data_IF_699141067209
#
_entry.id   IF_699141067209
#
_cell.length_a   1.000
_cell.length_b   1.000
_cell.length_c   1.000
_cell.angle_alpha   90.00
_cell.angle_beta   90.00
_cell.angle_gamma   90.00
#
_symmetry.space_group_name_H-M   'P 1'
#
loop_
_entity.id
_entity.type
_entity.pdbx_description
1 polymer ?
#
# COMPACT_ATOMS: atom_id res chain seq x y z
N UNK A 1 -21.54 -0.92 -8.15
CA UNK A 1 -20.97 -0.37 -6.88
C UNK A 1 -20.98 1.17 -6.89
N UNK A 2 -21.92 2.19 -5.65
CA UNK A 2 -22.59 3.06 -6.01
C UNK A 2 -21.16 3.89 -5.61
N UNK A 3 -20.99 4.63 -6.49
CA UNK A 3 -19.85 6.44 -6.71
C UNK A 3 -20.16 6.89 -5.27
N UNK A 4 -20.49 7.11 -4.40
CA UNK A 4 -20.67 7.18 -2.96
C UNK A 4 -20.13 8.37 -2.24
N UNK A 5 -18.30 7.89 -2.17
CA UNK A 5 -17.44 8.32 -1.75
C UNK A 5 -16.47 9.48 -2.83
N UNK A 6 -15.29 9.79 -2.37
CA UNK A 6 -14.66 10.37 -3.54
C UNK A 6 -13.72 11.37 -2.84
N UNK A 7 -13.42 11.53 -1.34
CA UNK A 7 -12.77 12.30 -0.33
C UNK A 7 -12.09 11.44 0.79
N UNK A 8 -11.10 12.24 1.10
CA UNK A 8 -10.19 11.82 2.31
C UNK A 8 -11.11 12.20 3.52
N UNK A 9 -11.68 11.49 4.05
CA UNK A 9 -12.52 11.63 5.51
C UNK A 9 -11.40 11.77 6.43
N UNK A 10 -11.30 12.23 7.78
CA UNK A 10 -10.49 12.34 8.86
C UNK A 10 -11.53 12.10 9.87
N UNK A 11 -11.81 11.46 10.89
CA UNK A 11 -12.11 10.56 12.20
C UNK A 11 -11.13 10.79 13.07
N UNK A 12 -11.95 10.59 14.47
CA UNK A 12 -11.65 10.19 15.31
C UNK A 12 -11.95 8.78 15.88
N UNK A 13 -11.18 8.31 17.27
CA UNK A 13 -11.70 6.98 17.90
C UNK A 13 -12.88 6.88 18.15
N UNK A 14 -13.59 8.04 18.33
CA UNK A 14 -15.12 7.70 18.66
C UNK A 14 -16.11 7.44 17.88
N UNK A 15 -15.32 7.75 16.28
CA UNK A 15 -15.93 7.95 15.01
C UNK A 15 -15.76 6.16 14.69
N UNK A 16 -14.63 5.78 14.69
CA UNK A 16 -14.14 4.11 14.35
C UNK A 16 -15.04 3.09 14.19
N UNK A 17 -15.87 3.01 15.16
CA UNK A 17 -17.16 1.59 14.96
C UNK A 17 -17.78 2.24 14.11
N UNK A 18 -18.62 3.49 13.74
CA UNK A 18 -19.54 3.90 13.22
C UNK A 18 -18.79 3.77 11.29
N UNK A 19 -17.68 4.11 11.21
CA UNK A 19 -17.39 4.38 9.74
C UNK A 19 -16.53 3.49 9.50
N UNK A 20 -15.95 2.44 10.19
CA UNK A 20 -14.97 1.70 9.65
C UNK A 20 -15.71 -0.15 10.07
N UNK A 21 -15.65 -0.24 11.13
CA UNK A 21 -16.64 -1.42 11.29
C UNK A 21 -18.14 -1.43 10.83
N UNK A 22 -19.32 -0.36 10.72
CA UNK A 22 -20.28 -0.64 10.66
C UNK A 22 -20.48 0.66 8.99
N UNK A 23 -19.44 0.64 8.51
CA UNK A 23 -19.37 1.42 7.18
C UNK A 23 -20.65 1.16 6.04
N UNK A 24 -21.42 -0.03 6.55
CA UNK A 24 -22.15 -0.56 5.68
C UNK A 24 -21.91 -1.84 4.64
N UNK A 25 -22.84 -2.34 3.79
CA UNK A 25 -22.80 -3.39 3.18
C UNK A 25 -22.09 -3.35 1.74
N UNK A 26 -21.36 -4.00 1.06
CA UNK A 26 -20.26 -3.82 -0.20
C UNK A 26 -19.22 -2.43 -0.08
N UNK A 27 -18.77 -2.40 1.23
CA UNK A 27 -18.18 -0.76 1.57
C UNK A 27 -16.89 -1.38 1.56
N UNK A 28 -16.00 -1.06 0.93
CA UNK A 28 -14.43 -1.18 1.17
C UNK A 28 -14.14 0.27 2.12
N UNK A 29 -12.84 -0.03 3.33
CA UNK A 29 -12.67 1.27 4.27
C UNK A 29 -11.53 0.72 3.97
N UNK A 30 -10.39 2.00 3.32
CA UNK A 30 -9.15 2.12 4.05
C UNK A 30 -8.76 3.21 5.04
N UNK A 31 -8.72 2.67 6.12
CA UNK A 31 -8.43 3.64 7.21
C UNK A 31 -6.35 3.74 7.48
N UNK A 32 -5.92 4.99 7.24
CA UNK A 32 -4.63 5.24 8.10
C UNK A 32 -4.17 5.72 8.99
N UNK A 33 -4.08 5.30 10.23
CA UNK A 33 -3.40 5.49 11.15
C UNK A 33 -2.04 6.69 10.63
N UNK A 34 -1.78 7.61 11.49
CA UNK A 34 -0.98 8.58 10.95
C UNK A 34 -0.90 9.09 12.63
N UNK A 35 0.99 10.23 12.00
CA UNK A 35 1.10 11.40 13.18
C UNK A 35 1.84 12.30 12.46
N UNK A 36 0.94 13.48 12.78
CA UNK A 36 1.82 14.75 12.55
C UNK A 36 3.50 14.78 12.86
N UNK A 37 4.38 14.94 11.83
CA UNK A 37 5.77 15.34 11.55
C UNK A 37 6.50 13.81 11.27
N UNK A 38 6.05 12.99 10.93
CA UNK A 38 6.12 11.85 10.26
C UNK A 38 6.35 12.13 9.03
N UNK A 39 7.34 12.65 7.71
CA UNK A 39 6.97 12.77 6.66
C UNK A 39 6.39 11.70 5.86
N UNK A 40 6.87 10.24 6.25
CA UNK A 40 5.86 9.23 5.31
C UNK A 40 4.67 9.74 5.41
N UNK A 41 4.02 9.32 6.59
CA UNK A 41 2.76 9.79 6.97
C UNK A 41 2.01 10.78 6.12
N UNK A 42 2.35 11.95 5.59
CA UNK A 42 2.25 13.18 5.33
C UNK A 42 2.49 12.72 3.63
N UNK A 43 3.21 12.23 3.16
CA UNK A 43 3.36 11.38 1.61
C UNK A 43 2.09 10.46 1.37
N UNK A 44 1.75 9.69 2.51
CA UNK A 44 0.71 8.73 2.34
C UNK A 44 -0.80 8.98 2.27
N UNK A 45 -1.05 10.68 3.17
CA UNK A 45 -1.55 11.09 3.04
C UNK A 45 -2.19 12.12 1.62
N UNK A 46 -1.29 12.15 0.71
CA UNK A 46 -1.44 12.77 -0.26
C UNK A 46 -1.54 11.85 -1.22
N UNK A 47 -1.10 11.02 -1.59
CA UNK A 47 -1.26 9.45 -1.96
C UNK A 47 -2.87 9.24 -1.92
N UNK A 48 -3.30 8.57 -0.78
CA UNK A 48 -4.62 8.31 -0.52
C UNK A 48 -5.58 9.39 -0.80
N UNK A 49 -5.41 11.01 -0.47
CA UNK A 49 -6.43 11.58 -0.87
C UNK A 49 -6.33 11.53 -2.44
N UNK A 50 -5.55 11.21 -3.42
CA UNK A 50 -5.29 11.14 -4.53
C UNK A 50 -6.43 9.86 -5.22
N UNK A 51 -6.20 8.78 -4.18
CA UNK A 51 -6.82 7.18 -4.49
C UNK A 51 -8.78 7.48 -4.06
N UNK A 52 -8.57 8.49 -3.32
CA UNK A 52 -9.97 8.34 -2.94
C UNK A 52 -10.78 8.77 -3.76
N UNK A 53 -10.21 9.79 -4.83
CA UNK A 53 -10.83 10.26 -6.05
C UNK A 53 -10.78 9.57 -7.03
N UNK A 54 -9.88 8.94 -7.09
CA UNK A 54 -10.05 7.95 -8.38
C UNK A 54 -11.00 6.45 -8.27
N UNK A 55 -11.13 6.51 -6.57
CA UNK A 55 -11.83 4.92 -6.36
C UNK A 55 -12.74 5.65 -5.34
N UNK A 56 -14.12 6.19 -6.05
CA UNK A 56 -14.75 6.58 -5.29
C UNK A 56 -15.56 5.71 -4.61
N UNK A 57 -15.60 4.62 -4.67
CA UNK A 57 -16.32 3.41 -4.85
C UNK A 57 -15.95 2.73 -3.45
N UNK A 58 -14.84 2.99 -3.09
CA UNK A 58 -13.92 3.12 -1.65
C UNK A 58 -14.07 3.78 -0.66
N UNK A 59 -14.32 3.79 0.65
CA UNK A 59 -13.94 4.54 1.86
C UNK A 59 -12.91 5.03 2.30
N UNK A 60 -11.55 6.23 1.64
CA UNK A 60 -11.19 6.82 2.28
C UNK A 60 -11.13 7.01 3.64
N UNK A 61 -10.41 6.93 4.85
CA UNK A 61 -10.39 7.54 6.39
C UNK A 61 -8.74 7.95 6.91
N UNK A 62 -8.83 8.96 7.03
CA UNK A 62 -7.14 9.11 8.33
C UNK A 62 -7.93 9.19 9.48
N UNK A 63 -6.73 8.97 10.45
CA UNK A 63 -6.98 9.39 11.83
C UNK A 63 -5.29 9.80 12.73
N UNK A 64 -5.59 10.53 13.95
CA UNK A 64 -4.04 10.53 14.35
C UNK A 64 -4.12 9.50 15.12
N UNK A 65 -2.86 8.77 15.42
CA UNK A 65 -2.93 6.86 16.12
C UNK A 65 -3.31 7.36 17.14
N UNK A 66 -2.50 8.06 18.07
CA UNK A 66 -2.97 7.92 19.64
C UNK A 66 -4.68 8.59 19.54
N UNK A 67 -5.26 9.24 18.83
CA UNK A 67 -6.72 9.53 19.21
C UNK A 67 -7.94 8.35 18.90
N UNK A 68 -7.29 7.81 17.74
CA UNK A 68 -7.55 6.64 17.39
C UNK A 68 -7.69 5.24 18.14
N UNK A 69 -6.40 5.09 18.32
CA UNK A 69 -5.81 3.98 19.01
C UNK A 69 -4.97 4.17 20.42
N UNK A 70 -5.48 4.04 21.77
CA UNK A 70 -5.07 5.05 23.07
C UNK A 70 -3.36 4.09 23.06
N UNK A 71 -2.48 4.80 23.03
CA UNK A 71 -1.05 4.69 23.26
C UNK A 71 -0.68 3.75 21.89
N UNK A 72 -1.36 3.89 20.54
CA UNK A 72 -0.61 3.61 19.51
C UNK A 72 0.92 3.84 19.39
N UNK A 73 1.78 2.37 18.74
CA UNK A 73 2.99 3.03 18.93
C UNK A 73 3.74 3.35 17.91
N UNK A 74 4.69 4.64 17.80
CA UNK A 74 4.83 5.35 16.62
C UNK A 74 6.24 4.60 15.77
N UNK A 75 6.57 3.66 16.71
CA UNK A 75 7.92 2.49 15.62
C UNK A 75 6.63 2.30 14.36
N UNK A 76 5.60 1.68 14.55
CA UNK A 76 3.98 1.55 14.27
C UNK A 76 4.02 1.63 12.87
N UNK A 77 3.84 3.20 12.97
CA UNK A 77 3.34 4.51 11.97
C UNK A 77 4.65 4.28 10.76
N UNK A 78 4.11 4.85 9.34
CA UNK A 78 2.63 4.78 9.14
C UNK A 78 1.64 3.31 8.95
N UNK A 79 0.48 3.44 9.41
CA UNK A 79 -0.35 2.12 9.16
C UNK A 79 -1.62 2.31 8.61
N UNK A 80 -1.67 1.51 7.95
CA UNK A 80 -3.02 1.28 6.75
C UNK A 80 -3.77 0.28 7.37
N UNK A 81 -4.70 -0.01 7.90
CA UNK A 81 -5.88 -1.02 7.53
C UNK A 81 -7.09 -1.01 6.18
N UNK A 82 -7.36 -1.96 6.40
CA UNK A 82 -7.97 -2.62 5.08
C UNK A 82 -9.13 -3.11 5.80
N UNK A 83 -10.30 -2.59 5.67
CA UNK A 83 -11.54 -3.54 5.39
C UNK A 83 -12.63 -3.50 4.68
N UNK A 84 -13.20 -4.93 4.87
CA UNK A 84 -14.83 -5.13 4.24
C UNK A 84 -15.67 -6.01 5.22
N UNK A 85 -17.09 -4.67 5.13
CA UNK A 85 -18.30 -5.78 5.84
C UNK A 85 -17.40 -5.39 7.31
N UNK A 86 -16.72 -4.84 7.58
CA UNK A 86 -16.77 -5.14 9.37
C UNK A 86 -14.92 -5.50 9.62
N UNK A 87 -15.11 -6.44 8.95
CA UNK A 87 -14.17 -7.64 8.89
C UNK A 87 -12.62 -6.70 8.63
N UNK A 88 -11.61 -7.57 9.01
CA UNK A 88 -10.28 -6.58 8.67
C UNK A 88 -9.67 -7.76 7.65
N UNK A 89 -9.60 -7.16 6.53
CA UNK A 89 -9.03 -8.02 5.27
C UNK A 89 -7.24 -7.88 5.23
N UNK A 90 -7.22 -6.62 5.58
CA UNK A 90 -5.31 -6.31 5.53
C UNK A 90 -4.87 -5.62 6.28
N UNK A 91 -3.50 -5.33 6.94
CA UNK A 91 -2.65 -4.52 7.15
C UNK A 91 -1.66 -4.27 7.06
N UNK A 92 -0.96 -2.65 6.74
CA UNK A 92 0.61 -2.55 6.41
C UNK A 92 1.06 -1.42 7.39
N UNK A 93 2.03 -1.92 8.01
CA UNK A 93 2.45 -1.05 9.40
C UNK A 93 3.90 -1.10 9.32
N UNK A 94 4.70 0.19 9.48
CA UNK A 94 5.37 0.89 9.72
C UNK A 94 6.22 1.10 7.82
N UNK A 95 7.74 1.74 8.35
CA UNK A 95 7.81 2.36 6.94
C UNK A 95 8.77 1.78 6.12
N UNK A 96 9.06 0.37 6.64
CA UNK A 96 9.56 -0.91 5.82
C UNK A 96 8.77 -1.42 4.62
N UNK A 97 7.80 -1.82 5.24
CA UNK A 97 6.35 -2.04 4.29
C UNK A 97 6.30 -1.32 3.36
N UNK A 98 6.05 0.32 3.39
CA UNK A 98 6.12 0.92 2.83
C UNK A 98 7.03 1.85 1.56
N UNK A 99 8.37 1.12 1.91
CA UNK A 99 9.52 1.56 0.72
C UNK A 99 10.14 2.61 1.39
N UNK A 100 9.51 3.82 2.13
CA UNK A 100 10.09 4.74 2.84
C UNK A 100 9.19 6.04 1.62
N UNK A 101 10.20 6.97 1.48
CA UNK A 101 9.90 8.08 1.05
C UNK A 101 9.35 8.54 -0.62
N UNK A 102 10.56 6.98 -1.29
CA UNK A 102 10.22 6.86 -2.81
C UNK A 102 8.90 6.27 -2.91
N UNK A 103 7.88 5.68 -1.69
CA UNK A 103 6.85 5.41 -2.11
C UNK A 103 5.99 6.40 -3.85
N UNK A 104 5.72 5.45 -4.34
CA UNK A 104 4.78 5.99 -5.58
C UNK A 104 3.16 5.81 -5.51
N UNK A 105 2.66 6.61 -5.61
CA UNK A 105 0.84 6.75 -5.69
C UNK A 105 0.55 5.48 -6.40
N UNK A 106 0.95 4.95 -7.42
CA UNK A 106 0.81 3.58 -8.09
C UNK A 106 0.82 2.33 -7.44
N UNK A 107 2.39 2.44 -6.52
CA UNK A 107 2.68 1.23 -5.69
C UNK A 107 1.68 1.19 -4.64
N UNK A 108 1.23 2.18 -4.22
CA UNK A 108 -0.02 2.26 -2.70
C UNK A 108 -1.14 1.58 -4.08
N UNK A 109 -1.29 2.15 -4.79
CA UNK A 109 -3.17 1.76 -5.33
C UNK A 109 -2.89 -0.22 -6.05
N UNK A 110 -1.44 -0.50 -6.44
CA UNK A 110 -1.37 -1.51 -6.36
C UNK A 110 -1.51 -2.85 -5.18
N UNK A 111 -0.90 -2.31 -4.02
CA UNK A 111 -1.28 -3.20 -3.05
C UNK A 111 -2.54 -2.85 -2.36
N UNK A 112 -3.21 -1.80 -2.49
CA UNK A 112 -4.92 -1.72 -2.29
C UNK A 112 -5.67 -2.68 -3.20
N UNK A 113 -5.51 -2.83 -4.28
CA UNK A 113 -5.84 -3.83 -5.58
C UNK A 113 -5.50 -5.21 -5.09
N UNK A 114 -4.80 -5.31 -4.51
CA UNK A 114 -4.20 -6.68 -4.35
C UNK A 114 -5.41 -7.62 -2.95
N UNK A 115 -5.81 -6.14 -1.66
CA UNK A 115 -6.43 -6.81 -1.22
C UNK A 115 -7.83 -6.55 -1.34
N UNK A 116 -8.23 -5.99 -2.62
CA UNK A 116 -9.62 -6.02 -3.19
C UNK A 116 -10.19 -5.00 -2.97
N UNK A 117 -9.95 -3.94 -2.21
CA UNK A 117 -10.37 -2.49 -1.93
C UNK A 117 -10.41 -1.25 -3.03
N UNK A 118 -9.54 -1.56 -4.32
CA UNK A 118 -9.83 -1.11 -5.40
C UNK A 118 -9.40 -1.86 -6.26
N UNK A 119 -10.10 -1.30 -7.61
CA UNK A 119 -10.39 -2.17 -8.65
C UNK A 119 -9.37 -0.95 -9.89
N UNK A 120 -7.93 -1.29 -9.78
CA UNK A 120 -7.11 -0.82 -10.63
C UNK A 120 -7.24 -1.06 -12.29
N UNK A 121 -6.36 -0.23 -12.73
CA UNK A 121 -6.18 -0.35 -14.42
C UNK A 121 -5.04 -0.79 -14.42
N UNK A 122 -4.04 -0.72 -13.79
CA UNK A 122 -2.59 -1.70 -13.69
C UNK A 122 -2.80 -2.79 -14.16
N UNK A 123 -1.45 -3.00 -15.45
CA UNK A 123 -1.68 -4.59 -15.70
C UNK A 123 -0.87 -5.32 -15.40
N UNK A 124 0.46 -4.77 -14.30
CA UNK A 124 1.36 -5.42 -13.92
C UNK A 124 1.97 -4.11 -12.34
N UNK A 125 2.40 -5.32 -11.48
CA UNK A 125 3.14 -4.80 -9.83
C UNK A 125 4.15 -3.52 -10.99
N UNK A 126 3.82 -2.23 -10.41
CA UNK A 126 4.91 -1.01 -10.80
C UNK A 126 6.44 -1.39 -10.25
N UNK A 127 6.44 -1.85 -8.70
CA UNK A 127 7.91 -2.13 -8.17
C UNK A 127 8.62 -3.29 -9.30
N UNK A 128 7.95 -4.33 -9.94
CA UNK A 128 8.25 -5.75 -10.89
C UNK A 128 10.03 -4.83 -11.63
N UNK A 129 8.96 -3.76 -12.25
CA UNK A 129 9.71 -3.17 -13.04
C UNK A 129 10.98 -2.54 -13.02
N UNK A 130 11.48 -2.08 -11.71
CA UNK A 130 12.51 -1.72 -11.67
C UNK A 130 13.46 -2.83 -10.76
N UNK A 131 12.98 -3.62 -10.45
CA UNK A 131 13.94 -5.23 -10.47
C UNK A 131 14.06 -5.91 -11.14
N UNK A 132 13.60 -5.75 -12.40
CA UNK A 132 13.96 -6.78 -13.40
C UNK A 132 14.83 -5.54 -14.74
N UNK A 133 14.69 -4.55 -14.36
CA UNK A 133 15.96 -3.11 -14.86
C UNK A 133 17.24 -4.10 -14.25
N UNK A 134 17.42 -3.86 -13.01
CA UNK A 134 17.86 -3.87 -11.93
C UNK A 134 19.38 -5.35 -12.11
N UNK A 135 18.58 -5.97 -12.33
CA UNK A 135 18.49 -7.53 -12.15
C UNK A 135 19.44 -7.82 -13.58
N UNK A 136 18.54 -7.23 -14.95
CA UNK A 136 19.50 -7.06 -16.18
C UNK A 136 20.48 -6.15 -16.82
N UNK A 137 20.70 -5.29 -15.89
CA UNK A 137 21.83 -4.19 -15.95
C UNK A 137 22.83 -5.21 -14.95
N UNK A 138 22.63 -5.91 -13.85
CA UNK A 138 23.59 -6.50 -13.41
C UNK A 138 24.54 -7.79 -14.29
N UNK A 139 23.31 -8.34 -14.34
CA UNK A 139 23.81 -9.29 -15.69
C UNK A 139 24.36 -9.35 -16.73
N UNK A 140 23.99 -7.60 -17.07
CA UNK A 140 25.17 -8.01 -18.44
C UNK A 140 26.33 -6.82 -17.71
N UNK A 141 26.92 -6.77 -16.81
CA UNK A 141 27.72 -6.30 -16.65
C UNK A 141 28.78 -7.33 -15.73
N UNK A 142 28.61 -8.81 -14.94
CA UNK A 142 28.96 -9.58 -15.13
C UNK A 142 29.95 -10.20 -15.83
N UNK A 143 31.52 -10.81 -16.03
CA UNK A 143 31.73 -11.11 -16.64
C UNK A 143 31.37 -12.63 -17.18
N UNK A 144 30.73 -13.14 -18.39
CA UNK A 144 30.69 -14.65 -18.76
C UNK A 144 31.49 -15.42 -18.17
N UNK A 145 31.74 -16.13 -17.39
CA UNK A 145 32.78 -17.07 -17.45
C UNK A 145 32.29 -18.36 -18.10
N UNK A 146 33.14 -18.25 -19.13
CA UNK A 146 32.77 -19.35 -20.10
C UNK A 146 33.30 -20.73 -19.34
N UNK A 147 32.40 -21.60 -19.11
CA UNK A 147 32.85 -22.98 -19.20
C UNK A 147 33.48 -23.29 -20.22
N UNK A 148 34.52 -24.22 -20.20
CA UNK A 148 35.59 -24.79 -21.30
C UNK A 148 34.60 -25.75 -21.25
N UNK A 149 34.20 -26.22 -22.57
CA UNK A 149 33.96 -27.42 -22.78
C UNK A 149 35.22 -28.33 -22.55
N UNK A 150 35.48 -29.50 -22.04
CA UNK A 150 36.34 -30.37 -22.42
C UNK A 150 35.79 -32.12 -22.69
N UNK A 151 35.02 -32.02 -23.86
CA UNK A 151 35.05 -33.43 -24.92
C UNK A 151 36.67 -33.99 -25.30
N UNK A 152 37.02 -34.60 -24.58
CA UNK A 152 37.90 -35.52 -25.24
C UNK A 152 37.51 -36.78 -25.30
N UNK A 153 37.22 -37.42 -26.81
CA UNK A 153 36.38 -38.84 -26.85
C UNK A 153 38.06 -39.67 -26.39
N UNK A 154 37.35 -41.10 -26.18
CA UNK A 154 38.52 -42.24 -26.45
C UNK A 154 39.87 -42.42 -26.50
N UNK A 155 40.44 -43.80 -25.87
CA UNK A 155 40.67 -44.83 -26.34
C UNK A 155 40.53 -45.93 -24.98
#
# INVERSE_FOLDING_TARGET
>A
MKNVFGEMGEISGQDYIKEVNKAGDGIWVVLHLYKQGIPLCTLINQHLSTLARKFPQTKFLKSISTTCIPNYPDRNLPTIFVYFEGEMKAQFIGPLVFGGMNLKVEELEWRLSETGAVKTDLEENPKKQIEDKLMSSIRSTLPTRKDSDSEDEDY
#
